data_IF_337806037185
#
_entry.id   IF_337806037185
#
_cell.length_a   1.000
_cell.length_b   1.000
_cell.length_c   1.000
_cell.angle_alpha   90.00
_cell.angle_beta   90.00
_cell.angle_gamma   90.00
#
_symmetry.space_group_name_H-M   'P 1'
#
loop_
_entity.id
_entity.type
_entity.pdbx_description
1 polymer ?
#
# COMPACT_ATOMS: atom_id res chain seq x y z
N UNK A 1 21.80 -31.67 -18.19
CA UNK A 1 23.00 -31.89 -17.20
C UNK A 1 23.63 -29.74 -17.75
N UNK A 2 24.17 -29.17 -15.85
CA UNK A 2 24.51 -27.83 -16.18
C UNK A 2 25.98 -28.20 -16.89
N UNK A 3 25.70 -27.69 -17.63
CA UNK A 3 27.04 -27.53 -18.15
C UNK A 3 28.67 -27.05 -17.65
N UNK A 4 29.92 -27.56 -17.52
CA UNK A 4 30.85 -27.16 -17.00
C UNK A 4 31.29 -25.64 -16.98
N UNK A 5 30.95 -25.16 -18.17
CA UNK A 5 30.81 -23.45 -18.41
C UNK A 5 29.63 -22.92 -18.51
N UNK A 6 28.88 -23.25 -18.06
CA UNK A 6 27.53 -22.69 -17.47
C UNK A 6 27.75 -21.46 -16.34
N UNK A 7 27.65 -19.98 -17.08
CA UNK A 7 27.91 -19.14 -15.60
C UNK A 7 26.26 -18.18 -16.00
N UNK A 8 25.98 -17.71 -14.76
CA UNK A 8 24.84 -16.57 -14.58
C UNK A 8 24.78 -15.94 -15.91
N UNK A 9 23.45 -15.98 -16.26
CA UNK A 9 23.85 -14.70 -17.11
C UNK A 9 23.59 -13.09 -16.50
N UNK A 10 24.45 -12.05 -17.26
CA UNK A 10 24.68 -10.73 -16.74
C UNK A 10 23.47 -10.22 -17.22
N UNK A 11 22.84 -8.93 -16.60
CA UNK A 11 21.67 -8.03 -16.54
C UNK A 11 21.57 -7.57 -17.76
N UNK A 12 22.74 -7.18 -18.79
CA UNK A 12 22.68 -6.86 -19.66
C UNK A 12 22.87 -7.63 -20.89
N UNK A 13 23.02 -8.56 -20.65
CA UNK A 13 23.14 -10.18 -21.81
C UNK A 13 21.45 -10.21 -21.71
N UNK A 14 20.46 -10.07 -20.57
CA UNK A 14 19.44 -10.53 -20.66
C UNK A 14 18.83 -9.53 -21.43
N UNK A 15 19.28 -8.21 -21.13
CA UNK A 15 17.95 -6.80 -21.86
C UNK A 15 18.19 -7.07 -23.38
N UNK A 16 19.49 -7.48 -23.80
CA UNK A 16 20.00 -7.61 -25.29
C UNK A 16 18.96 -8.64 -25.57
N UNK A 17 18.63 -9.44 -25.21
CA UNK A 17 18.22 -11.03 -25.75
C UNK A 17 16.08 -10.58 -25.45
N UNK A 18 15.88 -9.87 -24.95
CA UNK A 18 14.59 -9.06 -24.36
C UNK A 18 14.41 -8.50 -25.24
N UNK A 19 13.16 -8.44 -26.28
CA UNK A 19 12.97 -7.60 -27.74
C UNK A 19 11.62 -6.71 -26.82
N UNK A 20 11.10 -7.40 -25.63
CA UNK A 20 9.79 -6.86 -25.19
C UNK A 20 9.30 -7.28 -24.01
N UNK A 21 8.96 -6.48 -23.68
CA UNK A 21 9.07 -6.62 -21.76
C UNK A 21 7.31 -6.01 -21.44
N UNK A 22 6.68 -7.01 -20.23
CA UNK A 22 5.75 -6.64 -19.53
C UNK A 22 6.17 -6.75 -18.07
N UNK A 23 5.99 -5.50 -17.81
CA UNK A 23 6.68 -5.15 -16.18
C UNK A 23 5.02 -5.25 -15.24
N UNK A 24 5.06 -6.35 -14.57
CA UNK A 24 4.07 -6.53 -13.40
C UNK A 24 4.57 -6.50 -12.17
N UNK A 25 3.99 -4.86 -11.62
CA UNK A 25 4.18 -4.93 -10.06
C UNK A 25 3.02 -4.22 -9.14
N UNK A 26 3.06 -4.55 -7.80
CA UNK A 26 2.05 -4.17 -7.10
C UNK A 26 3.29 -2.23 -6.77
N UNK A 27 4.26 -2.22 -6.36
CA UNK A 27 5.11 -1.35 -6.29
C UNK A 27 6.22 -1.20 -7.34
N UNK A 28 5.91 -0.36 -8.34
CA UNK A 28 7.23 -0.47 -9.69
C UNK A 28 8.25 0.10 -9.12
N UNK A 29 9.61 0.02 -9.49
CA UNK A 29 10.66 0.60 -9.34
C UNK A 29 11.49 1.11 -10.06
N UNK A 30 12.11 2.22 -10.07
CA UNK A 30 12.87 3.39 -10.88
C UNK A 30 13.13 2.26 -12.25
N UNK A 31 13.66 1.57 -12.48
CA UNK A 31 14.39 0.88 -13.29
C UNK A 31 13.00 0.58 -14.24
N UNK A 32 11.48 0.16 -13.57
CA UNK A 32 10.47 -0.57 -14.37
C UNK A 32 9.80 1.27 -15.17
N UNK A 33 10.21 1.64 -14.20
CA UNK A 33 9.28 2.95 -14.10
C UNK A 33 10.16 3.77 -15.57
N UNK A 34 11.84 4.03 -15.76
CA UNK A 34 12.31 4.72 -16.75
C UNK A 34 12.50 3.51 -18.36
N UNK A 35 12.57 2.58 -18.02
CA UNK A 35 11.93 1.15 -19.17
C UNK A 35 10.75 1.31 -19.81
N UNK A 36 9.63 1.88 -19.35
CA UNK A 36 8.14 2.09 -19.74
C UNK A 36 8.03 3.45 -19.99
N UNK A 37 8.68 4.41 -19.71
CA UNK A 37 8.53 6.10 -19.88
C UNK A 37 7.71 6.58 -19.34
N UNK A 38 7.00 5.86 -18.33
CA UNK A 38 6.47 6.11 -17.09
C UNK A 38 4.80 5.90 -17.48
N UNK A 39 4.86 4.97 -18.88
CA UNK A 39 3.22 4.74 -19.18
C UNK A 39 2.83 3.41 -18.28
N UNK A 40 2.36 3.67 -17.59
CA UNK A 40 1.58 2.48 -16.35
C UNK A 40 0.16 2.35 -16.59
N UNK A 41 -0.45 1.18 -16.67
CA UNK A 41 -1.33 0.36 -16.69
C UNK A 41 -2.15 0.18 -15.07
N UNK A 42 -2.87 0.77 -14.87
CA UNK A 42 -3.15 0.68 -13.46
C UNK A 42 -4.07 0.15 -13.14
N UNK A 43 -4.49 -1.52 -12.82
CA UNK A 43 -5.29 -2.23 -11.96
C UNK A 43 -5.96 -2.17 -10.47
N UNK A 44 -6.59 -1.02 -10.13
CA UNK A 44 -6.67 -1.36 -9.07
C UNK A 44 -8.10 -1.71 -8.91
N UNK A 45 -9.17 -2.12 -9.23
CA UNK A 45 -10.57 -2.67 -9.04
C UNK A 45 -10.11 -4.43 -8.77
N UNK A 46 -10.74 -4.50 -7.83
CA UNK A 46 -10.51 -6.12 -7.38
C UNK A 46 -11.64 -6.25 -8.22
N UNK A 47 -12.01 -7.59 -8.36
CA UNK A 47 -13.32 -8.80 -8.35
C UNK A 47 -14.24 -8.66 -7.61
N UNK A 48 -13.02 -8.71 -6.26
CA UNK A 48 -13.87 -9.40 -5.27
C UNK A 48 -14.67 -8.45 -4.32
N UNK A 49 -14.57 -7.28 -5.11
CA UNK A 49 -14.82 -6.12 -4.56
C UNK A 49 -14.62 -5.44 -3.16
N UNK A 50 -13.40 -6.35 -2.66
CA UNK A 50 -12.97 -5.41 -1.59
C UNK A 50 -11.94 -4.28 -1.65
N UNK A 51 -12.11 -3.40 -0.81
CA UNK A 51 -11.33 -1.72 -0.95
C UNK A 51 -10.27 -2.11 -0.27
N UNK A 52 -9.19 -1.48 -0.18
CA UNK A 52 -7.86 -0.91 0.05
C UNK A 52 -7.97 -0.68 2.04
N UNK A 53 -7.47 -0.99 2.57
CA UNK A 53 -7.68 -1.05 4.14
C UNK A 53 -7.32 0.31 4.35
N UNK A 54 -8.01 1.10 5.35
CA UNK A 54 -7.91 2.32 6.40
C UNK A 54 -6.65 2.03 6.86
N UNK A 55 -6.19 3.15 6.80
CA UNK A 55 -4.46 3.52 7.19
C UNK A 55 -4.38 4.83 8.52
N UNK A 56 -4.40 4.32 9.61
CA UNK A 56 -4.41 5.31 10.73
C UNK A 56 -3.39 5.61 11.62
N UNK A 57 -2.93 6.51 12.02
CA UNK A 57 -1.57 6.96 12.52
C UNK A 57 -1.68 7.80 13.65
N UNK A 58 -1.06 6.77 14.48
CA UNK A 58 -1.20 6.69 15.83
C UNK A 58 0.20 6.99 16.74
N UNK A 59 0.24 7.55 17.87
CA UNK A 59 1.64 8.37 18.71
C UNK A 59 2.54 6.71 19.19
N UNK A 60 3.74 6.95 18.74
CA UNK A 60 4.48 5.80 19.45
C UNK A 60 4.50 5.51 20.38
N UNK A 61 4.02 6.80 21.84
CA UNK A 61 4.17 6.44 23.61
C UNK A 61 2.97 5.87 23.03
N UNK A 62 3.35 4.83 23.88
CA UNK A 62 2.31 3.83 24.51
C UNK A 62 1.70 3.08 23.43
N UNK A 63 2.79 2.71 22.49
CA UNK A 63 1.94 1.86 21.19
C UNK A 63 1.99 0.20 21.27
N UNK A 64 2.44 0.23 22.57
CA UNK A 64 2.25 -1.50 22.65
C UNK A 64 1.07 -1.86 23.56
N UNK A 65 0.42 -0.83 24.52
CA UNK A 65 -0.25 -0.68 25.28
C UNK A 65 -1.99 -0.64 24.01
N UNK A 66 -1.62 0.34 23.25
CA UNK A 66 -2.48 0.52 22.25
C UNK A 66 -2.75 -0.74 21.62
N UNK A 67 -1.83 -0.92 21.14
CA UNK A 67 -1.46 -2.43 19.89
C UNK A 67 -2.30 -3.81 21.29
N UNK A 68 -1.73 -3.85 21.94
CA UNK A 68 -2.90 -4.89 22.89
C UNK A 68 -3.87 -4.76 23.00
N UNK A 69 -4.79 -3.71 23.54
CA UNK A 69 -6.28 -3.30 22.90
C UNK A 69 -6.86 -3.62 21.94
N UNK A 70 -6.15 -3.23 20.64
CA UNK A 70 -6.46 -3.65 19.06
C UNK A 70 -6.57 -5.28 19.04
N UNK A 71 -5.45 -6.07 19.73
CA UNK A 71 -5.07 -7.31 19.66
C UNK A 71 -6.27 -7.89 20.06
N UNK A 72 -7.08 -7.70 21.03
CA UNK A 72 -7.82 -8.18 22.11
C UNK A 72 -9.34 -7.93 21.34
N UNK A 73 -9.74 -6.86 20.60
CA UNK A 73 -10.64 -6.73 19.93
C UNK A 73 -10.50 -7.84 18.69
N UNK A 74 -9.76 -7.79 18.25
CA UNK A 74 -9.29 -8.60 16.79
C UNK A 74 -9.80 -10.34 17.00
N UNK A 75 -9.33 -10.94 18.40
CA UNK A 75 -9.22 -12.36 19.28
C UNK A 75 -10.78 -12.23 19.23
N UNK A 76 -11.45 -11.11 19.87
CA UNK A 76 -12.93 -11.30 20.23
C UNK A 76 -13.60 -11.71 18.96
N UNK A 77 -13.20 -11.17 17.62
CA UNK A 77 -14.15 -11.39 16.55
C UNK A 77 -13.21 -12.44 15.39
N UNK A 78 -12.43 -13.20 15.73
CA UNK A 78 -11.70 -14.72 15.47
C UNK A 78 -11.03 -13.85 14.26
N UNK A 79 -10.39 -12.77 14.45
CA UNK A 79 -9.50 -12.34 13.58
C UNK A 79 -7.98 -12.45 13.48
N UNK A 80 -7.13 -12.07 12.48
CA UNK A 80 -5.85 -12.31 12.59
C UNK A 80 -5.22 -10.93 12.80
N UNK A 81 -3.54 -10.50 13.31
CA UNK A 81 -3.02 -9.53 13.41
C UNK A 81 -1.81 -10.01 13.01
N UNK A 82 -0.75 -8.94 12.23
CA UNK A 82 0.39 -8.52 11.95
C UNK A 82 0.66 -7.33 12.19
N UNK A 83 2.01 -8.04 12.81
CA UNK A 83 2.51 -6.88 13.16
C UNK A 83 4.54 -6.92 13.20
N UNK A 84 4.57 -5.58 12.74
CA UNK A 84 5.65 -5.73 12.02
C UNK A 84 7.31 -4.65 12.96
N UNK A 85 7.98 -4.97 13.30
CA UNK A 85 8.98 -4.56 14.32
C UNK A 85 10.22 -4.14 13.39
N UNK A 86 11.12 -2.97 14.02
CA UNK A 86 12.40 -3.28 12.70
C UNK A 86 13.46 -3.97 13.36
N UNK A 87 13.82 -4.72 14.38
CA UNK A 87 14.47 -5.43 14.44
C UNK A 87 14.44 -7.22 15.29
N UNK A 88 14.81 -8.15 14.99
CA UNK A 88 14.54 -9.35 15.55
C UNK A 88 14.66 -9.24 16.94
N UNK A 89 15.51 -8.79 17.47
CA UNK A 89 15.43 -8.45 19.05
C UNK A 89 13.79 -8.04 19.79
N UNK A 90 13.48 -6.33 18.99
CA UNK A 90 12.41 -6.06 19.26
C UNK A 90 11.04 -7.36 18.92
N UNK A 91 10.94 -7.88 17.91
CA UNK A 91 9.99 -8.77 17.55
C UNK A 91 10.09 -10.82 19.08
N UNK A 92 11.32 -10.79 19.02
CA UNK A 92 11.47 -11.68 20.14
C UNK A 92 10.83 -11.14 21.16
N UNK A 93 11.05 -9.95 22.04
CA UNK A 93 10.51 -9.25 23.46
C UNK A 93 9.21 -9.16 22.70
N UNK A 94 8.69 -8.54 21.83
CA UNK A 94 7.33 -8.45 21.81
C UNK A 94 6.64 -9.49 22.08
N UNK A 95 7.00 -10.73 21.23
CA UNK A 95 6.24 -12.39 21.17
C UNK A 95 6.62 -12.41 22.64
N UNK A 96 7.73 -12.45 23.72
CA UNK A 96 7.58 -12.60 24.95
C UNK A 96 6.46 -11.86 26.02
N UNK A 97 6.73 -11.36 25.61
CA UNK A 97 5.40 -10.21 26.59
C UNK A 97 4.11 -9.90 26.16
N UNK A 98 3.46 -10.35 24.82
CA UNK A 98 1.97 -10.89 24.50
C UNK A 98 2.05 -12.13 24.74
N UNK A 99 2.78 -13.26 24.86
CA UNK A 99 2.92 -14.52 25.28
C UNK A 99 2.49 -14.51 27.14
N UNK A 100 2.91 -13.60 27.68
CA UNK A 100 2.92 -13.23 29.11
C UNK A 100 1.66 -12.73 29.36
N UNK A 101 1.14 -11.90 28.60
CA UNK A 101 -0.18 -11.71 28.67
C UNK A 101 -0.92 -12.64 28.23
N UNK A 102 -0.80 -13.92 27.77
CA UNK A 102 -2.10 -14.67 27.07
C UNK A 102 -2.57 -14.74 26.07
N UNK A 103 -2.01 -13.91 25.20
CA UNK A 103 -2.06 -13.78 23.57
C UNK A 103 -1.21 -14.71 23.18
N UNK A 104 -1.76 -15.35 22.15
CA UNK A 104 -1.72 -16.79 21.27
C UNK A 104 -0.65 -15.93 20.11
N UNK A 105 0.60 -15.89 20.58
CA UNK A 105 0.98 -15.17 19.46
C UNK A 105 2.99 -15.96 18.88
N UNK A 106 2.86 -16.15 17.68
CA UNK A 106 4.46 -16.56 17.09
C UNK A 106 5.27 -15.01 16.35
N UNK A 107 6.17 -15.56 16.24
CA UNK A 107 7.31 -14.26 15.50
C UNK A 107 8.10 -15.29 14.34
N UNK A 108 8.67 -14.81 13.37
CA UNK A 108 9.39 -14.96 12.34
C UNK A 108 10.04 -14.18 11.30
N UNK A 109 11.33 -14.55 11.04
CA UNK A 109 12.53 -14.24 10.98
C UNK A 109 13.37 -14.45 9.83
N UNK A 110 13.96 -14.30 9.38
CA UNK A 110 14.79 -14.48 7.68
C UNK A 110 15.61 -16.07 8.32
N UNK A 111 16.12 -16.40 9.61
CA UNK A 111 16.89 -17.30 10.01
C UNK A 111 15.69 -18.76 9.74
N UNK A 112 14.44 -18.58 9.97
CA UNK A 112 13.46 -19.56 9.27
C UNK A 112 13.56 -20.45 8.46
N UNK A 113 13.52 -21.38 8.43
CA UNK A 113 13.41 -22.62 7.34
C UNK A 113 12.18 -22.36 6.61
N UNK A 114 12.01 -22.51 5.25
CA UNK A 114 10.92 -22.71 4.59
C UNK A 114 9.76 -23.37 5.03
N UNK A 115 9.94 -24.96 5.32
CA UNK A 115 9.04 -25.69 5.31
C UNK A 115 8.36 -25.02 6.85
N UNK A 116 9.59 -24.79 8.24
CA UNK A 116 8.52 -24.22 9.10
C UNK A 116 7.82 -22.74 8.87
N UNK A 117 8.40 -22.02 7.61
CA UNK A 117 7.79 -20.78 7.48
C UNK A 117 6.40 -20.86 7.51
N UNK A 118 5.94 -22.16 6.36
CA UNK A 118 5.09 -22.50 5.72
C UNK A 118 3.87 -22.86 7.18
N UNK A 119 4.62 -23.77 7.73
CA UNK A 119 3.73 -24.40 9.08
C UNK A 119 3.24 -22.77 9.67
N UNK A 120 4.32 -22.16 10.29
CA UNK A 120 3.78 -20.73 11.12
C UNK A 120 2.63 -20.30 10.16
N UNK A 121 2.78 -20.18 8.83
CA UNK A 121 1.30 -19.63 8.33
C UNK A 121 0.32 -20.46 8.53
N UNK A 122 0.05 -21.22 8.24
CA UNK A 122 -0.97 -22.61 8.39
C UNK A 122 -1.25 -22.31 9.92
N UNK A 123 -0.95 -22.55 10.99
CA UNK A 123 -1.19 -21.96 11.96
C UNK A 123 -2.12 -20.78 12.53
N UNK A 124 -0.93 -19.82 11.81
CA UNK A 124 -1.77 -18.45 12.05
C UNK A 124 -3.59 -18.75 11.25
N UNK A 125 -3.46 -19.03 10.17
CA UNK A 125 -5.02 -19.47 9.39
C UNK A 125 -6.05 -20.22 10.17
N UNK A 126 -5.40 -21.33 10.87
CA UNK A 126 -6.11 -22.49 11.60
C UNK A 126 -6.55 -22.04 13.07
N UNK A 127 -5.77 -20.47 13.08
CA UNK A 127 -5.98 -20.00 14.54
C UNK A 127 -5.40 -20.28 15.41
N UNK A 128 -4.52 -21.85 15.41
CA UNK A 128 -3.46 -21.53 16.74
C UNK A 128 -2.70 -20.36 17.21
N UNK A 129 -2.79 -19.55 16.29
CA UNK A 129 -1.60 -18.30 16.74
C UNK A 129 -2.91 -17.06 16.26
N UNK A 130 -3.03 -16.02 17.50
CA UNK A 130 -4.10 -14.60 16.94
C UNK A 130 -3.36 -13.63 16.22
N UNK A 131 -1.80 -13.70 16.91
CA UNK A 131 -0.51 -12.70 16.36
C UNK A 131 0.38 -13.69 15.62
N UNK A 132 0.81 -12.94 14.67
CA UNK A 132 2.36 -13.10 13.46
C UNK A 132 2.54 -11.71 13.52
N UNK A 133 4.11 -11.88 14.30
CA UNK A 133 5.32 -10.76 14.42
C UNK A 133 6.62 -10.86 13.39
N UNK A 134 6.92 -10.03 12.89
CA UNK A 134 7.56 -10.25 12.01
C UNK A 134 8.40 -8.65 11.06
N UNK A 135 9.53 -9.15 10.98
CA UNK A 135 10.81 -7.76 10.98
C UNK A 135 10.08 -7.53 9.33
N UNK A 136 10.90 -8.30 8.37
CA UNK A 136 10.32 -7.74 7.19
C UNK A 136 9.87 -8.85 5.70
N UNK A 137 9.57 -10.24 6.78
CA UNK A 137 8.76 -11.32 6.00
C UNK A 137 7.29 -11.15 5.83
N UNK A 138 6.79 -10.23 6.33
CA UNK A 138 5.32 -9.86 5.28
C UNK A 138 5.17 -9.10 4.14
N UNK A 139 5.96 -9.43 3.16
CA UNK A 139 6.13 -8.99 1.66
C UNK A 139 5.41 -9.37 0.51
N UNK A 140 6.15 -10.44 0.57
CA UNK A 140 5.71 -11.56 -0.16
C UNK A 140 5.22 -12.75 0.01
N UNK A 141 4.10 -13.56 -1.08
CA UNK A 141 4.67 -14.95 -0.84
C UNK A 141 2.93 -15.02 -0.04
N UNK A 142 2.54 -14.17 1.03
CA UNK A 142 1.17 -14.17 1.76
C UNK A 142 0.14 -13.79 1.53
N UNK A 143 -0.96 -14.77 1.43
CA UNK A 143 -2.25 -14.81 1.01
C UNK A 143 -2.76 -15.08 2.62
N UNK A 144 -3.18 -14.18 3.16
CA UNK A 144 -3.80 -14.19 4.47
C UNK A 144 -5.42 -13.18 4.80
N UNK A 145 -6.33 -14.08 4.39
CA UNK A 145 -7.43 -13.12 3.76
C UNK A 145 -7.97 -13.41 5.72
N UNK A 146 -7.94 -13.43 6.84
CA UNK A 146 -8.06 -13.80 7.89
C UNK A 146 -7.53 -12.64 8.82
N UNK A 147 -6.30 -11.73 7.96
CA UNK A 147 -5.75 -10.96 8.69
C UNK A 147 -6.53 -9.40 8.15
N UNK A 148 -6.84 -9.03 10.01
CA UNK A 148 -8.46 -7.74 9.37
C UNK A 148 -7.41 -6.67 10.03
N UNK A 149 -6.12 -6.91 10.99
CA UNK A 149 -5.44 -5.90 11.52
C UNK A 149 -3.93 -6.01 11.13
N UNK A 150 -2.76 -4.83 10.25
CA UNK A 150 -1.51 -4.76 10.21
C UNK A 150 -0.93 -4.13 11.02
N UNK A 151 -0.34 -4.13 12.00
CA UNK A 151 0.41 -2.93 13.27
C UNK A 151 1.75 -2.39 12.75
N UNK A 152 1.98 -1.35 12.15
CA UNK A 152 3.64 -1.36 12.12
C UNK A 152 3.83 -0.36 12.84
N UNK A 153 5.05 -0.93 13.62
CA UNK A 153 5.73 -0.26 14.85
C UNK A 153 6.66 0.55 14.60
N UNK A 154 7.27 1.92 15.42
CA UNK A 154 7.85 2.96 14.72
C UNK A 154 7.73 3.35 13.04
N UNK A 155 6.60 3.62 12.49
CA UNK A 155 6.43 3.50 11.18
C UNK A 155 7.57 4.90 11.07
N UNK A 156 7.96 5.57 11.02
CA UNK A 156 8.72 6.70 11.38
C UNK A 156 10.35 6.75 11.25
N UNK A 157 10.76 5.38 11.77
CA UNK A 157 12.29 5.44 11.47
C UNK A 157 12.06 5.09 10.11
N UNK A 158 12.60 5.92 9.19
CA UNK A 158 12.58 5.82 7.75
C UNK A 158 14.11 4.87 7.66
N UNK A 159 14.26 4.16 6.52
CA UNK A 159 15.08 2.75 6.05
C UNK A 159 14.61 2.21 5.42
N UNK A 160 14.94 1.46 4.68
CA UNK A 160 14.78 0.15 3.89
C UNK A 160 13.83 -0.15 4.54
N UNK A 161 13.38 -1.33 5.47
CA UNK A 161 12.02 -1.42 5.95
C UNK A 161 10.71 -0.76 6.11
N UNK A 162 10.84 0.31 5.94
CA UNK A 162 10.21 1.74 6.63
C UNK A 162 10.09 2.73 5.34
N UNK A 163 10.71 2.03 3.95
CA UNK A 163 10.36 3.11 2.13
C UNK A 163 9.01 2.88 2.37
N UNK A 164 8.45 3.69 1.41
CA UNK A 164 7.55 3.49 0.84
C UNK A 164 6.75 2.36 -0.03
N UNK A 165 7.22 1.83 -0.68
CA UNK A 165 7.14 0.25 -1.21
C UNK A 165 7.12 -0.79 0.04
N UNK A 166 7.61 -0.37 0.90
CA UNK A 166 7.93 -1.67 1.68
C UNK A 166 6.60 -1.09 2.76
N UNK A 167 6.04 -0.28 2.83
CA UNK A 167 5.11 0.69 3.88
C UNK A 167 3.38 -0.07 3.14
N UNK A 168 3.68 0.44 1.44
CA UNK A 168 2.55 -0.09 1.01
C UNK A 168 2.48 -1.38 0.79
N UNK A 169 3.25 -2.83 0.10
CA UNK A 169 3.38 -3.80 0.48
C UNK A 169 2.97 -4.62 1.58
N UNK A 170 3.08 -4.11 2.87
CA UNK A 170 2.64 -4.19 4.37
C UNK A 170 1.37 -4.05 4.40
N UNK A 171 1.17 -2.86 4.25
CA UNK A 171 -0.42 -2.12 4.45
C UNK A 171 -1.37 -3.04 3.60
N UNK A 172 -1.08 -3.84 2.61
CA UNK A 172 -1.64 -4.40 1.29
C UNK A 172 -1.80 -5.83 2.18
N UNK A 173 -1.24 -6.25 3.08
CA UNK A 173 -2.02 -7.57 3.32
C UNK A 173 -3.30 -7.50 4.16
N UNK A 174 -3.56 -6.25 5.25
CA UNK A 174 -4.91 -6.34 5.45
C UNK A 174 -5.71 -5.85 4.47
N UNK A 175 -5.74 -5.82 2.75
CA UNK A 175 -6.68 -5.74 1.35
C UNK A 175 -7.26 -7.27 1.13
N UNK A 176 -6.91 -7.77 2.23
CA UNK A 176 -7.94 -9.33 1.92
C UNK A 176 -8.97 -9.22 2.68
N UNK A 177 -9.60 -8.87 3.59
CA UNK A 177 -10.05 -8.80 4.85
C UNK A 177 -10.97 -7.57 4.92
N UNK A 178 -12.40 -7.71 4.59
CA UNK A 178 -13.45 -6.91 4.39
C UNK A 178 -13.40 -5.57 6.25
N UNK A 179 -12.36 -6.35 7.04
CA UNK A 179 -12.66 -5.37 8.52
C UNK A 179 -11.41 -4.87 8.18
N UNK A 180 -10.45 -4.98 6.85
CA UNK A 180 -8.82 -4.35 6.92
C UNK A 180 -8.68 -3.19 7.13
N UNK A 181 -7.66 -3.10 8.55
CA UNK A 181 -7.10 -1.81 9.01
C UNK A 181 -5.70 -1.83 9.13
N UNK A 182 -5.13 -0.62 8.57
CA UNK A 182 -3.34 -0.32 8.57
C UNK A 182 -3.37 0.83 10.32
N UNK A 183 -2.32 0.31 11.45
CA UNK A 183 -2.47 1.30 12.44
C UNK A 183 -0.79 1.24 11.81
N UNK A 184 -0.22 3.03 11.93
CA UNK A 184 0.90 3.03 11.82
C UNK A 184 1.49 3.84 12.78
N UNK A 185 2.58 3.34 13.82
CA UNK A 185 2.86 3.91 15.05
C UNK A 185 4.02 4.56 14.82
N UNK A 186 3.56 6.42 15.02
CA UNK A 186 4.98 6.86 14.69
C UNK A 186 4.59 8.63 15.26
N UNK A 187 5.86 9.30 15.80
CA UNK A 187 5.76 10.14 16.33
C UNK A 187 5.56 11.38 15.27
N UNK A 188 5.84 11.31 14.29
CA UNK A 188 5.96 12.36 13.25
C UNK A 188 5.23 11.82 11.51
N UNK A 189 5.08 12.21 10.17
CA UNK A 189 4.54 11.75 9.28
C UNK A 189 5.66 11.74 8.63
N UNK A 190 6.38 10.71 8.27
CA UNK A 190 7.51 10.86 7.00
C UNK A 190 6.86 11.12 5.38
N UNK A 191 7.95 11.36 4.31
CA UNK A 191 7.22 11.01 2.86
C UNK A 191 7.16 10.03 2.41
N UNK A 192 7.57 8.68 3.06
CA UNK A 192 6.97 7.32 3.02
C UNK A 192 6.09 6.84 3.10
N UNK A 193 5.41 7.65 4.45
CA UNK A 193 4.52 7.11 4.62
C UNK A 193 3.38 7.95 4.04
N UNK A 194 3.55 9.43 3.77
CA UNK A 194 2.87 10.18 3.08
C UNK A 194 2.32 9.58 1.92
N UNK A 195 3.68 9.31 0.95
CA UNK A 195 3.41 8.31 0.04
C UNK A 195 1.99 7.58 -0.02
N UNK A 196 2.57 6.56 0.95
CA UNK A 196 1.69 5.17 1.12
C UNK A 196 0.16 5.46 1.57
N UNK A 197 0.24 6.44 2.80
CA UNK A 197 -1.05 6.89 2.70
C UNK A 197 -2.28 7.88 1.85
N UNK A 198 -1.58 8.29 0.95
CA UNK A 198 -1.92 8.91 -0.18
C UNK A 198 -2.70 7.74 -1.29
N UNK A 199 -1.59 7.19 -1.53
CA UNK A 199 -1.84 6.22 -2.24
C UNK A 199 -2.45 5.07 -1.94
N UNK A 200 -2.50 4.52 -0.78
CA UNK A 200 -3.27 3.80 -0.72
C UNK A 200 -5.20 4.14 -0.11
N UNK A 201 -5.45 5.74 0.00
CA UNK A 201 -6.73 6.56 -0.19
C UNK A 201 -7.25 7.00 -1.67
N UNK A 202 -6.15 7.43 -2.39
CA UNK A 202 -6.39 7.12 -3.82
C UNK A 202 -7.26 6.09 -4.74
N UNK A 203 -6.71 4.56 -4.66
CA UNK A 203 -7.05 3.28 -4.57
C UNK A 203 -8.21 3.21 -3.88
N UNK A 204 -8.47 3.56 -2.84
CA UNK A 204 -9.64 3.13 -1.90
C UNK A 204 -10.63 4.01 -2.58
N UNK A 205 -10.78 5.34 -2.87
CA UNK A 205 -11.92 6.29 -3.73
C UNK A 205 -12.11 5.75 -5.27
N UNK A 206 -11.66 5.06 -5.82
CA UNK A 206 -11.30 4.53 -6.89
C UNK A 206 -12.41 3.58 -7.12
N UNK A 207 -12.17 2.54 -6.04
CA UNK A 207 -13.19 1.06 -5.37
C UNK A 207 -13.76 1.88 -4.95
N UNK A 208 -14.05 2.53 -4.12
CA UNK A 208 -16.00 2.94 -3.96
C UNK A 208 -16.59 3.78 -5.05
N UNK A 209 -15.97 4.83 -6.25
CA UNK A 209 -16.36 4.69 -6.62
C UNK A 209 -17.04 3.83 -7.92
N UNK A 210 -16.58 2.73 -8.17
CA UNK A 210 -16.61 1.89 -8.85
C UNK A 210 -18.03 0.92 -8.03
N UNK A 211 -17.64 0.53 -6.57
CA UNK A 211 -18.44 -0.20 -6.08
C UNK A 211 -19.78 0.70 -6.18
N UNK A 212 -20.23 1.85 -5.83
CA UNK A 212 -21.38 2.94 -5.82
C UNK A 212 -21.64 2.50 -7.50
N UNK A 213 -21.15 2.19 -8.50
CA UNK A 213 -21.72 1.88 -9.82
C UNK A 213 -22.17 1.01 -10.23
N UNK A 214 -21.64 0.11 -9.44
CA UNK A 214 -22.56 -1.48 -9.69
C UNK A 214 -23.36 -1.43 -8.95
N UNK A 215 -23.94 -1.06 -7.48
CA UNK A 215 -24.90 -0.79 -6.68
C UNK A 215 -25.96 0.18 -7.40
N UNK A 216 -25.58 1.13 -8.11
CA UNK A 216 -27.09 1.72 -8.68
C UNK A 216 -27.40 1.11 -9.73
N UNK A 217 -26.94 -0.02 -10.20
CA UNK A 217 -27.90 -1.41 -11.07
C UNK A 217 -28.16 -2.41 -10.34
N UNK A 218 -28.22 -2.52 -8.79
CA UNK A 218 -28.84 -3.81 -7.74
C UNK A 218 -29.14 -2.55 -6.46
N UNK A 219 -30.17 -3.28 -5.65
CA UNK A 219 -31.08 -2.38 -5.23
C UNK A 219 -30.88 -1.98 -4.19
N UNK A 220 -31.30 -0.76 -3.60
CA UNK A 220 -30.75 0.05 -2.05
C UNK A 220 -31.06 -0.71 -0.78
N UNK A 221 -29.95 -0.48 -0.20
CA UNK A 221 -30.08 -1.16 0.98
C UNK A 221 -28.49 -2.45 1.63
N UNK A 222 -27.64 -2.40 0.44
CA UNK A 222 -26.59 -3.31 0.77
C UNK A 222 -25.53 -2.94 1.47
N UNK A 223 -24.49 -3.71 2.19
CA UNK A 223 -23.26 -3.57 3.14
C UNK A 223 -22.86 -2.71 2.96
N UNK A 224 -22.82 -1.92 1.13
CA UNK A 224 -21.50 -0.83 0.94
C UNK A 224 -22.29 0.41 1.12
N UNK A 225 -23.48 0.61 1.67
CA UNK A 225 -23.48 2.30 2.18
C UNK A 225 -23.38 1.79 3.82
N UNK A 226 -23.28 1.37 4.39
CA UNK A 226 -22.76 1.30 6.02
C UNK A 226 -21.32 1.83 5.78
N UNK A 227 -20.43 0.78 5.00
CA UNK A 227 -18.67 1.06 4.62
C UNK A 227 -18.86 2.55 4.60
N UNK A 228 -19.77 2.97 3.62
CA UNK A 228 -19.83 4.36 3.43
C UNK A 228 -19.59 5.49 4.74
N UNK A 229 -20.37 5.14 5.57
CA UNK A 229 -20.91 5.58 6.90
C UNK A 229 -19.65 5.90 7.89
N UNK A 230 -18.50 5.28 7.83
CA UNK A 230 -17.50 5.52 8.50
C UNK A 230 -16.81 6.78 8.22
N UNK A 231 -17.14 7.91 8.46
CA UNK A 231 -16.47 9.12 8.25
C UNK A 231 -15.03 9.19 8.86
N UNK A 232 -14.22 9.51 7.97
CA UNK A 232 -13.13 10.27 8.35
C UNK A 232 -12.48 10.04 9.98
N UNK A 233 -11.23 9.23 9.95
CA UNK A 233 -10.46 9.95 10.97
C UNK A 233 -9.18 10.61 9.82
N UNK A 234 -8.88 11.96 10.06
CA UNK A 234 -7.99 12.63 9.28
C UNK A 234 -7.82 12.72 8.21
N UNK A 235 -8.85 13.23 7.25
CA UNK A 235 -7.97 13.90 5.99
C UNK A 235 -8.54 15.11 5.75
N UNK A 236 -7.28 16.20 5.70
CA UNK A 236 -8.38 17.40 4.79
C UNK A 236 -8.19 17.20 3.29
N UNK A 237 -8.91 17.72 2.54
CA UNK A 237 -9.38 17.25 1.50
C UNK A 237 -8.06 17.99 0.58
N UNK A 238 -6.80 17.13 0.55
CA UNK A 238 -6.13 17.97 -0.47
C UNK A 238 -6.52 16.77 -2.21
N UNK A 239 -6.46 17.10 -2.83
CA UNK A 239 -6.99 17.34 -4.26
C UNK A 239 -6.21 16.10 -5.28
N UNK A 240 -6.78 14.91 -5.90
CA UNK A 240 -5.66 14.23 -6.37
C UNK A 240 -4.51 14.95 -6.83
N UNK A 241 -3.45 14.56 -6.79
CA UNK A 241 -2.16 15.61 -6.95
C UNK A 241 -1.62 14.46 -7.99
N UNK A 242 -1.86 14.35 -9.06
CA UNK A 242 -0.71 13.96 -10.20
C UNK A 242 0.06 14.55 -10.20
N UNK A 243 0.71 15.55 -9.91
CA UNK A 243 2.13 15.53 -9.95
C UNK A 243 2.86 15.61 -8.66
N UNK A 244 2.01 14.65 -7.59
CA UNK A 244 3.01 14.14 -6.45
C UNK A 244 3.15 12.03 -7.08
N UNK A 245 2.61 12.03 -8.17
CA UNK A 245 2.33 10.49 -8.65
C UNK A 245 4.23 10.40 -8.60
N UNK A 246 4.88 9.34 -8.23
CA UNK A 246 6.20 9.25 -8.89
C UNK A 246 6.77 8.48 -10.20
N UNK A 247 5.15 8.45 -10.77
CA UNK A 247 5.74 8.09 -12.31
C UNK A 247 5.86 9.59 -13.24
N UNK A 248 5.29 10.46 -12.55
CA UNK A 248 5.34 12.05 -13.19
C UNK A 248 7.25 12.38 -13.15
N UNK A 249 7.92 11.79 -12.37
CA UNK A 249 9.48 12.07 -12.47
C UNK A 249 10.06 11.14 -13.04
N UNK A 250 9.60 9.95 -13.72
CA UNK A 250 9.89 9.80 -15.24
C UNK A 250 10.01 9.99 -16.20
N UNK A 251 8.64 10.84 -16.26
CA UNK A 251 8.11 11.04 -17.66
C UNK A 251 9.25 11.57 -18.76
N UNK A 252 9.31 11.41 -20.03
CA UNK A 252 10.21 12.11 -20.75
C UNK A 252 9.18 13.21 -21.37
N UNK A 253 10.28 14.40 -21.96
CA UNK A 253 9.80 16.19 -22.28
C UNK A 253 8.13 15.56 -22.81
N UNK A 254 8.68 14.80 -23.87
CA UNK A 254 7.30 14.91 -24.99
C UNK A 254 6.11 14.03 -24.18
N UNK A 255 6.18 13.47 -22.95
CA UNK A 255 5.25 12.76 -22.21
C UNK A 255 4.57 13.80 -21.40
N UNK A 256 5.70 14.74 -21.10
CA UNK A 256 5.26 15.56 -19.58
C UNK A 256 4.32 16.40 -20.65
N UNK A 257 4.77 17.17 -22.02
CA UNK A 257 3.89 18.28 -22.69
C UNK A 257 2.60 17.76 -23.15
N UNK A 258 2.60 16.68 -23.20
CA UNK A 258 1.15 15.58 -23.77
C UNK A 258 0.71 15.72 -22.42
N UNK A 259 0.93 15.46 -20.96
CA UNK A 259 -0.03 15.47 -19.85
C UNK A 259 -0.56 16.79 -19.63
N UNK A 260 0.55 17.80 -19.53
CA UNK A 260 -0.14 19.67 -19.50
C UNK A 260 -0.83 19.91 -20.56
N UNK A 261 -1.35 19.26 -21.87
CA UNK A 261 -2.32 19.02 -22.86
C UNK A 261 -3.33 18.75 -22.20
N UNK A 262 -3.68 17.55 -21.90
CA UNK A 262 -4.67 16.76 -21.72
C UNK A 262 -5.20 17.54 -20.43
N UNK A 263 -4.14 17.78 -19.09
CA UNK A 263 -5.30 18.23 -18.19
C UNK A 263 -5.49 19.99 -18.35
N UNK A 264 -5.11 20.63 -19.81
CA UNK A 264 -5.21 21.77 -19.91
C UNK A 264 -6.83 21.12 -20.69
N UNK A 265 -7.03 20.38 -21.40
CA UNK A 265 -8.56 20.13 -22.20
C UNK A 265 -9.22 19.63 -21.27
N UNK A 266 -9.34 18.84 -20.37
CA UNK A 266 -9.96 18.67 -19.13
C UNK A 266 -10.50 19.74 -17.99
N UNK A 267 -9.65 20.67 -17.85
CA UNK A 267 -10.03 21.52 -16.86
C UNK A 267 -11.04 22.59 -17.86
N UNK A 268 -10.53 22.88 -19.21
CA UNK A 268 -11.57 23.30 -19.93
C UNK A 268 -12.95 22.88 -19.98
N UNK A 269 -12.71 21.49 -20.61
CA UNK A 269 -14.07 20.87 -20.81
C UNK A 269 -14.86 20.84 -19.01
N UNK A 270 -14.49 20.77 -17.96
CA UNK A 270 -14.98 20.76 -16.65
C UNK A 270 -15.61 22.46 -16.58
N UNK A 271 -14.61 23.56 -16.85
CA UNK A 271 -15.50 24.92 -16.97
C UNK A 271 -16.39 24.99 -17.66
N UNK A 272 -16.55 24.34 -19.02
CA UNK A 272 -17.90 24.69 -19.92
C UNK A 272 -18.67 23.69 -19.46
N UNK A 273 -18.61 22.48 -18.38
CA UNK A 273 -19.76 22.02 -18.11
C UNK A 273 -20.24 22.78 -16.32
N UNK A 274 -19.29 23.45 -16.18
CA UNK A 274 -19.80 24.44 -14.61
C UNK A 274 -19.47 23.32 -13.47
N UNK A 275 -18.32 22.51 -13.75
CA UNK A 275 -18.12 21.76 -13.24
C UNK A 275 -16.74 22.72 -12.03
N UNK A 276 -17.03 23.90 -11.21
CA UNK A 276 -16.09 24.61 -10.76
C UNK A 276 -14.57 23.96 -10.24
N UNK A 277 -15.71 22.68 -9.07
CA UNK A 277 -14.35 22.08 -8.17
C UNK A 277 -13.13 21.56 -9.25
N UNK A 278 -13.81 20.57 -9.78
CA UNK A 278 -13.09 19.67 -11.02
C UNK A 278 -12.12 20.92 -12.01
N UNK A 279 -12.34 21.73 -12.14
CA UNK A 279 -12.01 22.93 -13.01
C UNK A 279 -10.75 23.44 -12.23
N UNK A 280 -10.79 24.00 -10.59
CA UNK A 280 -9.89 24.42 -10.09
C UNK A 280 -9.04 23.25 -10.02
N UNK A 281 -9.43 21.62 -9.51
CA UNK A 281 -8.43 20.79 -9.22
C UNK A 281 -7.24 20.69 -10.25
N UNK A 282 -8.38 20.59 -12.15
CA UNK A 282 -6.99 20.69 -12.63
C UNK A 282 -6.55 21.73 -13.26
N UNK A 283 -6.90 22.85 -12.56
CA UNK A 283 -6.09 23.99 -12.36
C UNK A 283 -4.73 23.90 -11.73
N UNK A 284 -4.63 23.64 -10.54
CA UNK A 284 -3.88 22.85 -9.30
C UNK A 284 -2.85 22.09 -9.79
N UNK A 285 -3.44 21.08 -10.60
CA UNK A 285 -2.79 19.98 -11.14
C UNK A 285 -1.70 20.45 -12.56
N UNK A 286 -2.40 21.42 -13.51
CA UNK A 286 -1.96 21.89 -14.51
C UNK A 286 -0.16 22.79 -13.62
N UNK A 287 -0.78 23.61 -13.01
CA UNK A 287 0.44 24.57 -12.34
C UNK A 287 1.56 23.54 -11.95
N UNK A 288 1.45 22.57 -11.30
CA UNK A 288 2.26 21.41 -10.87
C UNK A 288 3.35 20.99 -11.51
N UNK A 289 2.85 20.62 -12.93
CA UNK A 289 2.93 19.92 -14.03
C UNK A 289 4.02 21.12 -14.83
N UNK A 290 3.40 21.99 -15.24
CA UNK A 290 4.51 23.35 -15.86
C UNK A 290 5.62 23.39 -14.88
N UNK A 291 5.55 23.45 -13.51
CA UNK A 291 6.37 23.83 -12.62
C UNK A 291 7.97 22.50 -12.24
N UNK A 292 7.11 21.45 -12.59
CA UNK A 292 7.75 20.54 -12.81
C UNK A 292 8.34 20.03 -14.16
N UNK A 293 8.07 20.58 -15.00
CA UNK A 293 8.58 21.04 -16.48
C UNK A 293 9.62 21.48 -16.40
N UNK A 294 9.24 22.93 -15.86
CA UNK A 294 10.41 23.95 -15.64
C UNK A 294 11.73 23.14 -15.01
N UNK A 295 11.41 22.90 -13.41
CA UNK A 295 12.61 22.51 -12.77
C UNK A 295 13.79 21.10 -13.39
N UNK A 296 12.65 20.87 -14.66
CA UNK A 296 13.31 19.26 -15.22
C UNK A 296 13.82 19.83 -16.58
N UNK A 297 13.03 21.19 -17.06
CA UNK A 297 13.94 20.83 -18.67
C UNK A 297 13.99 22.58 -18.89
N UNK A 298 13.82 23.21 -18.13
CA UNK A 298 13.92 25.02 -17.79
C UNK A 298 15.44 25.00 -17.76
#
# INVERSE_FOLDING_TARGET
PAAMDNRPLKFEEFEEMTKQVIYVSATPAEYELIQSEGIVVEQVIRPTGLLDPVIEVRPSLNQIDDLMEEIQLRIEKEERVLVTTLTKRMAEELTEYLLNNNVRCNYIHSDVDTLERVKIMDDLRQGVYDVLIGVNLLREGLDLPEVSLVAILDADKEGFLRSHRSLTQTAGRAARNVNGKVIMYADKITDSMRLTIDETNRRREKQLKKARNLSVFGSPGSEADELLKEKHAYVEPSSPNIAADPIVQYMSKAQMEKSIERTRKLMQEAAKKLEFIEAAQYRNELLKLEDLMKEKWG
#
